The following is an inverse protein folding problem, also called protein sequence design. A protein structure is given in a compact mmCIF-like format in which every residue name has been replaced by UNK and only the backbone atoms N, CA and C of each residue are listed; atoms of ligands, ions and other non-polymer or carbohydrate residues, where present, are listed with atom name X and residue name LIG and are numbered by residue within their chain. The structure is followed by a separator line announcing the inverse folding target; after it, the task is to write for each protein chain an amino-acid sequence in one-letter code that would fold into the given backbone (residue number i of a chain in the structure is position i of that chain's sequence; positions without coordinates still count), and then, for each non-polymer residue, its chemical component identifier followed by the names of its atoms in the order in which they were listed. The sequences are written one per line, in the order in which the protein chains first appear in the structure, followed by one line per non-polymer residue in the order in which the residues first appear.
data_IF_991726310942
#
_entry.id   IF_991726310942
#
_cell.length_a   1.000
_cell.length_b   1.000
_cell.length_c   1.000
_cell.angle_alpha   90.00
_cell.angle_beta   90.00
_cell.angle_gamma   90.00
#
_symmetry.space_group_name_H-M   'P 1'
#
loop_
_entity.id
_entity.type
_entity.pdbx_description
1 polymer ?
#
# COMPACT_ATOMS: atom_id res chain seq x y z
N UNK A 1 -22.63 -12.62 0.55
CA UNK A 1 -23.43 -11.83 1.94
C UNK A 1 -22.11 -11.31 2.76
N UNK A 2 -22.42 -9.90 3.28
CA UNK A 2 -20.84 -9.75 3.89
C UNK A 2 -20.81 -10.75 5.22
N UNK A 3 -20.01 -11.08 5.63
CA UNK A 3 -19.53 -11.96 6.41
C UNK A 3 -19.81 -11.08 7.98
N UNK A 4 -20.38 -11.77 8.73
CA UNK A 4 -20.88 -10.94 9.85
C UNK A 4 -20.69 -11.82 11.17
N UNK A 5 -19.96 -11.21 12.12
CA UNK A 5 -19.44 -11.54 13.27
C UNK A 5 -19.87 -10.53 14.50
N UNK A 6 -19.11 -10.91 15.76
CA UNK A 6 -19.96 -9.95 16.89
C UNK A 6 -18.48 -9.43 17.35
N UNK A 7 -18.37 -8.54 17.59
CA UNK A 7 -16.57 -8.23 18.22
C UNK A 7 -17.31 -7.89 20.02
N UNK A 8 -15.76 -7.84 20.83
CA UNK A 8 -16.07 -7.65 22.45
C UNK A 8 -16.03 -6.14 22.33
N UNK A 9 -16.53 -5.10 22.83
CA UNK A 9 -16.34 -3.81 23.46
C UNK A 9 -15.28 -4.03 24.52
N UNK A 10 -14.34 -2.98 24.77
CA UNK A 10 -14.19 -3.00 25.79
C UNK A 10 -12.83 -1.54 26.18
N UNK A 11 -12.77 -1.60 27.66
CA UNK A 11 -11.71 -0.06 27.73
C UNK A 11 -10.46 -0.23 27.91
N UNK A 12 -9.86 0.69 26.92
CA UNK A 12 -7.81 0.62 26.78
C UNK A 12 -7.83 2.22 27.65
N UNK A 13 -7.34 1.98 28.76
CA UNK A 13 -7.40 3.36 29.59
C UNK A 13 -8.99 3.86 29.24
N UNK A 14 -8.98 5.31 29.13
CA UNK A 14 -9.82 6.16 29.04
C UNK A 14 -10.78 5.98 28.01
N UNK A 15 -10.41 5.34 27.16
CA UNK A 15 -11.35 5.04 25.88
C UNK A 15 -11.93 3.76 25.30
N UNK A 16 -13.05 3.64 25.05
CA UNK A 16 -13.48 2.40 24.47
C UNK A 16 -12.97 2.23 23.01
N UNK A 17 -12.90 0.39 23.22
CA UNK A 17 -11.96 0.28 22.06
C UNK A 17 -12.57 -0.92 21.31
N UNK A 18 -12.78 -1.96 20.81
CA UNK A 18 -13.22 -3.20 20.13
C UNK A 18 -12.25 -3.89 19.69
N UNK A 19 -12.20 -5.13 20.18
CA UNK A 19 -11.11 -6.56 19.85
C UNK A 19 -12.02 -6.55 18.59
N UNK A 20 -11.32 -6.64 17.25
CA UNK A 20 -11.25 -7.03 15.88
C UNK A 20 -11.07 -8.76 15.54
N UNK A 21 -11.80 -9.45 15.25
CA UNK A 21 -11.43 -10.40 14.67
C UNK A 21 -10.54 -10.67 13.67
N UNK A 22 -10.14 -11.87 13.50
CA UNK A 22 -8.63 -11.86 12.49
C UNK A 22 -9.37 -11.68 11.07
N UNK A 23 -10.34 -12.38 10.61
CA UNK A 23 -10.94 -11.95 9.37
C UNK A 23 -11.26 -10.19 9.00
N UNK A 24 -11.56 -9.50 10.16
CA UNK A 24 -11.26 -8.25 9.59
C UNK A 24 -10.35 -6.59 9.94
N UNK A 25 -9.00 -7.59 10.17
CA UNK A 25 -8.08 -6.71 10.09
C UNK A 25 -7.39 -6.14 9.72
N UNK A 26 -8.09 -4.68 9.68
CA UNK A 26 -7.42 -3.56 8.70
C UNK A 26 -5.80 -3.29 8.61
N UNK A 27 -5.30 -3.17 7.47
CA UNK A 27 -3.57 -3.12 7.36
C UNK A 27 -3.42 -1.41 7.97
N UNK A 28 -2.08 -1.49 8.31
CA UNK A 28 -1.66 -0.52 9.15
C UNK A 28 -1.61 -0.12 10.26
N UNK A 29 -1.68 1.19 10.91
CA UNK A 29 -1.44 1.17 12.29
C UNK A 29 -2.49 2.15 12.76
N UNK A 30 -3.11 2.71 11.49
CA UNK A 30 -4.31 3.77 11.40
C UNK A 30 -5.61 3.76 10.62
N UNK A 31 -6.44 4.68 11.50
CA UNK A 31 -7.88 4.19 10.82
C UNK A 31 -8.13 5.79 10.11
N UNK A 32 -8.94 6.03 9.47
CA UNK A 32 -9.81 7.20 9.54
C UNK A 32 -11.51 6.51 10.46
N UNK A 33 -11.74 7.56 10.88
CA UNK A 33 -13.38 6.94 11.70
C UNK A 33 -14.30 7.86 11.30
N UNK A 34 -15.32 7.38 10.59
CA UNK A 34 -16.83 8.13 10.37
C UNK A 34 -18.23 7.36 10.77
N UNK A 35 -18.85 8.05 11.65
CA UNK A 35 -20.20 7.40 11.99
C UNK A 35 -20.80 7.21 10.69
N UNK A 36 -21.84 5.96 10.69
CA UNK A 36 -22.95 6.21 9.76
C UNK A 36 -23.66 5.11 10.29
N UNK A 37 -25.03 6.37 10.73
CA UNK A 37 -26.04 5.94 11.13
C UNK A 37 -26.23 5.17 12.96
N UNK A 38 -26.46 3.97 13.30
CA UNK A 38 -25.99 3.64 14.15
C UNK A 38 -24.61 3.14 14.85
N UNK A 39 -23.84 2.86 13.51
CA UNK A 39 -22.10 2.50 14.00
C UNK A 39 -20.96 3.21 13.15
N UNK A 40 -20.16 2.81 12.93
CA UNK A 40 -19.22 3.39 12.58
C UNK A 40 -18.01 2.63 11.45
N UNK A 41 -17.93 3.61 10.64
CA UNK A 41 -16.73 2.78 9.58
C UNK A 41 -15.41 3.39 9.50
N UNK A 42 -14.85 2.04 9.61
CA UNK A 42 -12.90 2.40 9.82
C UNK A 42 -12.32 1.98 8.25
N UNK A 43 -11.40 2.78 7.88
CA UNK A 43 -11.06 3.05 6.57
C UNK A 43 -9.81 3.20 6.70
N UNK A 44 -8.64 2.00 6.72
CA UNK A 44 -7.43 2.07 6.79
C UNK A 44 -6.50 3.01 6.30
N UNK A 45 -5.98 4.08 7.17
CA UNK A 45 -5.22 4.94 6.34
C UNK A 45 -3.84 4.40 6.18
N UNK A 46 -4.03 4.11 4.20
CA UNK A 46 -2.43 4.22 3.87
C UNK A 46 -1.43 4.87 4.30
N UNK A 47 -0.93 5.40 4.32
CA UNK A 47 0.61 6.15 4.23
C UNK A 47 0.54 6.73 2.27
N UNK A 48 -0.23 7.49 2.29
CA UNK A 48 0.29 7.98 0.78
C UNK A 48 2.04 8.06 0.69
N UNK A 49 2.60 7.47 -0.25
CA UNK A 49 4.05 7.13 -0.71
C UNK A 49 4.15 8.78 -1.09
N UNK A 50 5.08 9.43 -0.50
CA UNK A 50 5.37 10.29 -0.61
C UNK A 50 6.68 10.66 -1.32
N UNK A 51 5.44 10.93 -2.51
CA UNK A 51 6.41 11.12 -4.30
C UNK A 51 7.88 12.11 -4.11
N UNK A 52 7.44 13.28 -3.05
CA UNK A 52 8.53 14.16 -3.15
C UNK A 52 9.93 13.87 -2.13
N UNK A 53 9.66 13.56 -1.00
CA UNK A 53 10.21 12.98 0.02
C UNK A 53 11.11 11.65 -0.59
N UNK A 54 10.39 11.13 -1.35
CA UNK A 54 11.48 10.03 -2.07
C UNK A 54 11.93 10.67 -3.42
N UNK A 55 11.53 11.17 -4.03
CA UNK A 55 12.33 12.08 -4.80
C UNK A 55 13.59 12.61 -4.52
N UNK A 56 13.08 13.55 -3.28
CA UNK A 56 14.46 14.04 -2.73
C UNK A 56 15.46 13.34 -2.49
N UNK A 57 14.94 12.03 -1.88
CA UNK A 57 16.19 10.88 -1.61
C UNK A 57 17.08 10.37 -2.84
N UNK A 58 16.22 10.23 -3.96
CA UNK A 58 16.84 9.78 -5.19
C UNK A 58 17.90 10.78 -5.51
N UNK A 59 17.66 11.63 -5.78
CA UNK A 59 18.33 13.27 -6.17
C UNK A 59 19.46 13.21 -5.16
N UNK A 60 19.52 13.10 -3.94
CA UNK A 60 20.73 12.97 -2.69
C UNK A 60 21.56 12.02 -2.91
N UNK A 61 20.89 10.80 -3.61
CA UNK A 61 21.74 9.44 -4.01
C UNK A 61 22.44 9.56 -5.36
N UNK A 62 22.01 10.63 -5.79
CA UNK A 62 23.53 11.18 -7.14
C UNK A 62 21.88 11.21 -8.52
N UNK A 63 20.63 10.71 -8.15
CA UNK A 63 20.04 10.09 -9.31
C UNK A 63 19.60 11.25 -10.18
N UNK A 64 19.83 12.29 -9.82
CA UNK A 64 19.58 13.57 -11.09
C UNK A 64 20.80 13.31 -12.17
N UNK A 65 21.72 12.71 -11.85
CA UNK A 65 23.04 12.49 -12.79
C UNK A 65 22.85 10.98 -13.47
N UNK A 66 21.86 10.73 -12.93
CA UNK A 66 22.18 9.32 -13.46
C UNK A 66 21.96 8.85 -15.00
N UNK A 67 22.64 8.70 -15.53
CA UNK A 67 23.02 7.98 -17.41
C UNK A 67 22.96 9.69 -17.64
N UNK A 68 24.32 10.48 -17.69
CA UNK A 68 23.93 11.96 -18.27
C UNK A 68 24.31 11.53 -19.87
N UNK A 69 24.60 10.43 -20.24
CA UNK A 69 25.01 10.45 -22.08
C UNK A 69 23.74 9.47 -22.55
N UNK A 70 22.25 9.48 -21.62
CA UNK A 70 21.10 8.48 -21.89
C UNK A 70 21.40 7.45 -21.74
N UNK A 71 20.16 6.70 -21.79
CA UNK A 71 20.23 5.12 -22.14
C UNK A 71 21.15 4.74 -23.50
N UNK A 72 21.44 3.68 -23.15
CA UNK A 72 22.25 3.36 -24.56
C UNK A 72 20.92 2.30 -25.32
N UNK A 73 21.21 2.63 -26.69
CA UNK A 73 20.78 1.91 -27.95
C UNK A 73 20.26 0.05 -27.08
N UNK A 74 18.72 0.28 -26.83
CA UNK A 74 17.98 -1.09 -27.08
C UNK A 74 18.66 -2.10 -27.93
N UNK A 75 19.19 -3.09 -27.36
CA UNK A 75 19.80 -4.41 -28.41
C UNK A 75 18.70 -5.09 -29.06
N UNK A 76 18.75 -5.42 -30.67
CA UNK A 76 17.68 -5.77 -30.92
C UNK A 76 17.08 -7.36 -30.21
N UNK A 77 16.01 -7.68 -30.11
CA UNK A 77 15.67 -8.61 -29.74
C UNK A 77 16.15 -9.86 -30.40
N UNK A 78 16.42 -10.73 -29.76
CA UNK A 78 16.58 -12.07 -30.01
C UNK A 78 16.08 -12.60 -31.20
N UNK A 79 16.97 -13.47 -32.20
CA UNK A 79 15.66 -13.83 -32.69
C UNK A 79 14.96 -15.42 -32.10
N UNK A 80 14.12 -15.52 -32.73
CA UNK A 80 13.79 -17.03 -32.19
C UNK A 80 14.43 -18.05 -33.13
N UNK A 81 15.29 -18.64 -32.69
CA UNK A 81 15.99 -19.74 -33.25
C UNK A 81 15.22 -20.75 -33.18
N UNK A 82 14.14 -21.20 -32.38
CA UNK A 82 13.21 -21.88 -31.95
C UNK A 82 11.86 -21.52 -32.20
N UNK A 83 11.14 -21.14 -33.31
CA UNK A 83 9.74 -21.54 -33.72
C UNK A 83 9.22 -22.49 -33.73
N UNK A 84 9.39 -23.60 -32.85
CA UNK A 84 8.69 -25.06 -32.88
C UNK A 84 7.94 -24.80 -31.79
N UNK A 85 6.57 -24.77 -33.32
CA UNK A 85 4.91 -24.82 -32.50
C UNK A 85 5.05 -26.52 -32.70
N UNK A 86 5.64 -27.37 -32.66
CA UNK A 86 5.15 -28.66 -32.68
C UNK A 86 5.23 -29.27 -30.76
#
# INVERSE_FOLDING_TARGET
MAERTTAKIFMHGRSQAVRLPKEFRLPGKEVRVRKVGNGVLLEPIEKKFDVDAWLDRVIALGGADFLPEGRPAQPPWPKDDDVSFD
#
